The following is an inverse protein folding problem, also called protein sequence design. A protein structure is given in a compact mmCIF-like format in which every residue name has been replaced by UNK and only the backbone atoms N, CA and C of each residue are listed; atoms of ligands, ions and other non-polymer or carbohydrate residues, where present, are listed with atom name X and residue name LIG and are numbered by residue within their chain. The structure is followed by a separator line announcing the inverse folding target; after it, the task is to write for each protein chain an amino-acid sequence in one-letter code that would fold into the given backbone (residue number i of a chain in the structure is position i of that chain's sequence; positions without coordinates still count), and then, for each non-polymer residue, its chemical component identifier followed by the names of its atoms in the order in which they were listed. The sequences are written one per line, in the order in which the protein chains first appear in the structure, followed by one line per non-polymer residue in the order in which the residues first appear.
data_IF_688369867328
#
_entry.id   IF_688369867328
#
_cell.length_a   1.000
_cell.length_b   1.000
_cell.length_c   1.000
_cell.angle_alpha   90.00
_cell.angle_beta   90.00
_cell.angle_gamma   90.00
#
_symmetry.space_group_name_H-M   'P 1'
#
loop_
_entity.id
_entity.type
_entity.pdbx_description
1 polymer ?
#
# COMPACT_ATOMS: atom_id res chain seq x y z
N UNK A 1 -48.21 -11.75 -12.13
CA UNK A 1 -46.77 -10.84 -11.74
C UNK A 1 -45.76 -11.54 -12.89
N UNK A 2 -45.35 -10.86 -13.28
CA UNK A 2 -43.93 -11.87 -14.25
C UNK A 2 -42.94 -11.53 -13.59
N UNK A 3 -41.70 -12.54 -13.45
CA UNK A 3 -40.28 -12.86 -12.87
C UNK A 3 -39.64 -12.01 -13.96
N UNK A 4 -39.57 -11.49 -13.08
CA UNK A 4 -37.91 -10.47 -13.43
C UNK A 4 -36.74 -11.21 -13.71
N UNK A 5 -36.53 -11.75 -15.21
CA UNK A 5 -34.73 -12.46 -15.51
C UNK A 5 -34.05 -11.29 -15.59
N UNK A 6 -33.41 -11.83 -14.31
CA UNK A 6 -31.78 -10.72 -13.74
C UNK A 6 -31.09 -11.85 -15.12
N UNK A 7 -30.74 -10.74 -16.33
CA UNK A 7 -29.47 -11.00 -16.98
C UNK A 7 -27.69 -10.75 -16.58
N UNK A 8 -27.43 -11.85 -15.98
CA UNK A 8 -26.04 -11.83 -15.72
C UNK A 8 -25.05 -11.67 -16.74
N UNK A 9 -24.76 -10.05 -16.96
CA UNK A 9 -23.70 -10.47 -17.69
C UNK A 9 -22.36 -10.72 -17.08
N UNK A 10 -21.85 -10.92 -17.76
CA UNK A 10 -20.26 -12.01 -17.62
C UNK A 10 -19.38 -11.04 -17.97
N UNK A 11 -18.43 -10.68 -16.59
CA UNK A 11 -17.23 -9.57 -17.27
C UNK A 11 -16.04 -10.93 -16.46
N UNK A 12 -15.45 -11.49 -18.19
CA UNK A 12 -14.12 -12.17 -18.00
C UNK A 12 -12.68 -10.89 -18.35
N UNK A 13 -12.13 -11.30 -17.25
CA UNK A 13 -11.03 -10.78 -17.43
C UNK A 13 -9.54 -11.64 -17.78
N UNK A 14 -9.03 -11.30 -18.80
CA UNK A 14 -8.22 -12.65 -19.48
C UNK A 14 -6.70 -12.46 -19.06
N UNK A 15 -6.04 -13.01 -18.31
CA UNK A 15 -4.62 -12.80 -17.69
C UNK A 15 -3.97 -13.85 -18.44
N UNK A 16 -3.64 -13.61 -19.43
CA UNK A 16 -2.32 -14.96 -19.77
C UNK A 16 -2.56 -16.05 -20.14
N UNK A 17 -3.88 -16.28 -20.87
CA UNK A 17 -4.13 -17.49 -21.60
C UNK A 17 -4.39 -18.42 -20.65
N UNK A 18 -4.40 -18.33 -19.12
CA UNK A 18 -5.28 -19.04 -18.27
C UNK A 18 -6.48 -18.78 -17.67
N UNK A 19 -7.82 -20.16 -18.42
CA UNK A 19 -9.20 -19.17 -18.16
C UNK A 19 -9.15 -19.49 -16.73
N UNK A 20 -8.87 -19.31 -15.88
CA UNK A 20 -9.41 -19.17 -14.47
C UNK A 20 -10.81 -19.01 -13.93
N UNK A 21 -12.04 -19.38 -13.63
CA UNK A 21 -12.56 -19.43 -13.11
C UNK A 21 -12.42 -18.95 -11.76
N UNK A 22 -12.58 -17.86 -11.40
CA UNK A 22 -12.50 -17.27 -10.08
C UNK A 22 -14.12 -17.85 -8.93
N UNK A 23 -13.75 -18.12 -7.94
CA UNK A 23 -15.50 -18.53 -7.65
C UNK A 23 -15.82 -17.02 -6.95
N UNK A 24 -17.18 -17.01 -7.38
CA UNK A 24 -18.00 -15.64 -6.80
C UNK A 24 -18.28 -15.33 -5.72
N UNK A 25 -17.14 -14.85 -4.87
CA UNK A 25 -17.64 -14.74 -3.46
C UNK A 25 -18.73 -13.87 -3.04
N UNK A 26 -20.17 -14.61 -2.50
CA UNK A 26 -21.11 -13.63 -2.14
C UNK A 26 -20.49 -13.04 -1.23
N UNK A 27 -20.64 -11.53 -1.29
CA UNK A 27 -20.37 -10.58 -0.39
C UNK A 27 -22.25 -9.65 -0.44
N UNK A 28 -22.50 -10.00 0.66
CA UNK A 28 -24.06 -9.31 1.18
C UNK A 28 -24.36 -7.71 1.28
N UNK A 29 -22.91 -6.70 0.60
CA UNK A 29 -22.78 -5.58 0.36
C UNK A 29 -22.59 -5.47 -0.98
N UNK A 30 -22.91 -4.57 -1.65
CA UNK A 30 -22.75 -3.93 -3.48
C UNK A 30 -21.30 -3.33 -2.99
N UNK A 31 -20.21 -3.66 -4.30
CA UNK A 31 -19.04 -2.72 -4.30
C UNK A 31 -19.71 -0.95 -4.30
N UNK A 32 -18.90 -0.16 -3.81
CA UNK A 32 -18.91 1.27 -3.70
C UNK A 32 -17.13 1.47 -4.32
N UNK A 33 -17.34 3.58 -4.65
CA UNK A 33 -16.13 3.72 -4.60
C UNK A 33 -16.13 4.89 -4.66
N UNK A 34 -15.47 5.52 -3.44
CA UNK A 34 -15.46 6.83 -3.16
C UNK A 34 -15.91 7.79 -4.29
N UNK A 35 -16.25 9.32 -3.84
CA UNK A 35 -17.18 9.87 -4.90
C UNK A 35 -15.90 10.84 -5.95
N UNK A 36 -15.01 10.84 -5.03
CA UNK A 36 -13.37 12.06 -5.50
C UNK A 36 -12.38 11.02 -6.01
N UNK A 37 -12.78 9.75 -6.36
CA UNK A 37 -11.73 8.67 -7.09
C UNK A 37 -10.66 9.61 -7.36
N UNK A 38 -11.09 10.50 -8.95
CA UNK A 38 -10.44 10.29 -9.50
C UNK A 38 -9.22 11.74 -9.50
N UNK A 39 -10.19 12.15 -8.34
CA UNK A 39 -9.09 13.29 -7.80
C UNK A 39 -7.54 12.49 -6.89
N UNK A 40 -8.44 11.86 -6.09
CA UNK A 40 -7.46 11.08 -5.36
C UNK A 40 -6.49 10.69 -5.84
N UNK A 41 -7.00 9.54 -7.23
CA UNK A 41 -6.00 9.28 -8.61
C UNK A 41 -4.70 10.33 -8.94
N UNK A 42 -5.26 11.50 -9.22
CA UNK A 42 -4.33 12.16 -9.84
C UNK A 42 -3.28 12.80 -8.48
N UNK A 43 -3.84 13.09 -7.49
CA UNK A 43 -3.20 13.66 -6.49
C UNK A 43 -1.64 12.81 -6.05
N UNK A 44 -2.56 11.50 -5.97
CA UNK A 44 -1.33 10.57 -5.82
C UNK A 44 -0.24 10.33 -6.46
N UNK A 45 -0.72 10.36 -7.78
CA UNK A 45 0.14 9.88 -9.13
C UNK A 45 1.15 11.58 -8.75
N UNK A 46 1.08 12.48 -8.49
CA UNK A 46 1.49 13.76 -8.12
C UNK A 46 2.65 13.70 -6.60
N UNK A 47 2.01 13.12 -5.59
CA UNK A 47 3.06 12.88 -4.73
C UNK A 47 3.81 12.10 -4.98
N UNK A 48 3.51 10.72 -5.84
CA UNK A 48 4.54 9.54 -6.41
C UNK A 48 5.26 9.97 -6.95
N UNK A 49 5.15 11.07 -8.10
CA UNK A 49 6.08 11.26 -9.07
C UNK A 49 7.39 12.46 -8.26
N UNK A 50 6.30 13.37 -7.37
CA UNK A 50 7.42 13.95 -6.09
C UNK A 50 8.97 13.53 -5.96
N UNK A 51 8.46 12.19 -5.29
CA UNK A 51 9.44 11.40 -4.44
C UNK A 51 10.47 10.56 -5.54
N UNK A 52 9.47 10.90 -6.54
CA UNK A 52 10.55 9.89 -8.07
C UNK A 52 10.34 7.97 -7.82
N UNK A 53 8.92 7.80 -6.89
CA UNK A 53 8.58 6.47 -6.56
C UNK A 53 8.10 5.63 -7.86
N UNK A 54 6.96 6.34 -8.57
CA UNK A 54 6.58 6.10 -9.54
C UNK A 54 7.51 6.06 -11.13
N UNK A 55 8.68 6.02 -11.04
CA UNK A 55 10.04 6.38 -11.82
C UNK A 55 10.30 5.21 -12.59
N UNK A 56 9.29 3.81 -12.44
CA UNK A 56 10.01 2.82 -13.38
C UNK A 56 9.02 2.78 -14.80
N UNK A 57 7.62 2.98 -14.72
CA UNK A 57 6.83 3.42 -15.84
C UNK A 57 5.59 3.99 -15.63
N UNK A 58 5.18 4.81 -16.06
CA UNK A 58 3.61 5.51 -16.34
C UNK A 58 2.95 4.96 -16.59
N UNK A 59 3.18 3.94 -17.84
CA UNK A 59 2.12 2.70 -17.77
C UNK A 59 2.12 1.67 -16.80
N UNK A 60 2.71 0.85 -15.96
CA UNK A 60 2.88 0.09 -14.58
C UNK A 60 2.08 0.91 -13.31
N UNK A 61 2.38 1.95 -13.02
CA UNK A 61 1.66 3.07 -11.76
C UNK A 61 0.31 2.91 -12.19
N UNK A 62 -0.16 3.28 -14.09
CA UNK A 62 -1.41 3.15 -14.30
C UNK A 62 -2.39 2.11 -14.09
N UNK A 63 -1.48 0.79 -14.47
CA UNK A 63 -2.22 -0.49 -14.16
C UNK A 63 -2.23 -0.73 -13.05
N UNK A 64 -1.67 -0.86 -12.16
CA UNK A 64 -1.92 -0.95 -10.61
C UNK A 64 -3.20 -0.71 -10.14
N UNK A 65 -3.79 0.15 -10.38
CA UNK A 65 -4.98 0.47 -9.72
C UNK A 65 -5.41 0.33 -8.38
N UNK A 66 -3.95 1.13 -7.56
CA UNK A 66 -3.92 1.08 -6.40
C UNK A 66 -4.85 2.49 -5.56
N UNK A 67 -5.44 3.19 -6.40
CA UNK A 67 -5.94 4.14 -6.26
C UNK A 67 -7.97 4.04 -5.78
N UNK A 68 -7.97 2.28 -6.85
CA UNK A 68 -9.12 1.44 -7.09
C UNK A 68 -9.39 0.93 -5.29
N UNK A 69 -8.49 0.35 -4.77
CA UNK A 69 -7.94 -0.26 -3.83
C UNK A 69 -8.59 0.67 -2.87
N UNK A 70 -8.14 1.38 -2.22
CA UNK A 70 -8.10 2.76 -1.53
C UNK A 70 -9.28 2.91 -1.72
N UNK A 71 -9.84 3.53 -2.49
CA UNK A 71 -11.76 4.10 -2.76
C UNK A 71 -12.17 3.32 -2.75
N UNK A 72 -12.33 1.86 -2.94
CA UNK A 72 -13.18 1.09 -2.36
C UNK A 72 -13.09 0.74 -0.87
N UNK A 73 -11.92 0.30 -0.73
CA UNK A 73 -12.10 -0.18 0.41
C UNK A 73 -12.21 1.60 2.15
N UNK A 74 -12.06 2.21 1.35
CA UNK A 74 -12.70 3.62 2.24
C UNK A 74 -13.91 4.68 1.52
N UNK A 75 -14.37 4.04 0.88
CA UNK A 75 -15.83 4.60 0.20
C UNK A 75 -16.57 5.91 0.49
N UNK A 76 -16.73 5.85 1.88
CA UNK A 76 -17.33 6.70 2.46
C UNK A 76 -16.34 7.66 3.76
N UNK A 77 -14.95 7.46 3.32
CA UNK A 77 -14.12 8.60 4.23
C UNK A 77 -14.29 9.55 4.03
N UNK A 78 -13.65 10.26 4.18
CA UNK A 78 -13.37 12.02 4.49
C UNK A 78 -12.16 12.15 3.29
N UNK A 79 -12.08 13.40 2.31
CA UNK A 79 -11.49 13.08 0.96
C UNK A 79 -9.79 13.07 1.53
N UNK A 80 -9.07 13.54 2.50
CA UNK A 80 -8.24 14.29 2.88
C UNK A 80 -7.73 12.97 3.68
N UNK A 81 -8.30 12.02 4.44
CA UNK A 81 -7.70 11.12 5.21
C UNK A 81 -8.13 9.58 4.26
N UNK A 82 -8.70 9.59 2.63
CA UNK A 82 -8.93 8.77 1.81
C UNK A 82 -7.67 8.93 0.97
N UNK A 83 -7.27 10.36 0.85
CA UNK A 83 -5.92 10.25 0.18
C UNK A 83 -4.32 9.80 0.66
N UNK A 84 -4.51 10.15 2.28
CA UNK A 84 -3.25 10.01 2.96
C UNK A 84 -3.10 8.36 2.81
N UNK A 85 -4.39 7.74 3.31
CA UNK A 85 -4.39 6.44 2.71
C UNK A 85 -3.67 6.30 1.39
N UNK A 86 -4.58 6.76 0.36
CA UNK A 86 -4.20 5.71 -1.07
C UNK A 86 -2.73 5.86 -0.94
N UNK A 87 -1.83 6.99 -0.69
CA UNK A 87 -0.37 7.44 -0.24
C UNK A 87 -0.12 6.11 0.03
N UNK A 88 -0.12 6.21 1.52
CA UNK A 88 0.58 5.03 2.28
C UNK A 88 0.47 3.71 1.36
N UNK A 89 -0.82 3.46 0.89
CA UNK A 89 -0.85 2.18 0.06
C UNK A 89 -0.13 2.21 -1.08
N UNK A 90 -0.04 3.27 -1.83
CA UNK A 90 1.48 3.29 -2.89
C UNK A 90 3.03 3.22 -2.67
N UNK A 91 2.76 3.57 -1.48
CA UNK A 91 4.32 3.18 -0.90
C UNK A 91 4.26 2.01 -0.23
N UNK A 92 3.61 1.49 0.11
CA UNK A 92 3.77 0.02 0.80
C UNK A 92 4.37 -0.90 -0.28
N UNK A 93 3.48 -0.88 -1.42
CA UNK A 93 3.86 -1.48 -2.75
C UNK A 93 5.13 -1.36 -3.18
N UNK A 94 5.36 -0.05 -3.34
CA UNK A 94 6.82 0.02 -3.61
C UNK A 94 7.65 -0.46 -2.88
N UNK A 95 7.68 -0.02 -1.43
CA UNK A 95 8.48 -1.10 -0.74
C UNK A 95 8.33 -2.70 -1.18
N UNK A 96 7.09 -2.97 -1.27
CA UNK A 96 7.14 -4.36 -1.32
C UNK A 96 8.23 -4.89 -2.75
N UNK A 97 8.05 -4.50 -3.98
CA UNK A 97 8.88 -4.34 -4.74
C UNK A 97 10.28 -4.10 -4.86
N UNK A 98 10.14 -3.11 -4.23
CA UNK A 98 11.91 -2.93 -4.19
C UNK A 98 12.83 -3.77 -3.13
N UNK A 99 12.09 -3.79 -2.05
CA UNK A 99 12.48 -4.85 -0.77
C UNK A 99 13.19 -6.64 -1.49
N UNK A 100 12.21 -6.66 -2.55
CA UNK A 100 12.09 -7.90 -2.79
C UNK A 100 13.57 -7.61 -4.16
N UNK A 101 14.19 -6.65 -4.47
CA UNK A 101 15.29 -6.42 -4.92
C UNK A 101 16.29 -5.73 -4.04
N UNK A 102 16.14 -5.92 -2.81
CA UNK A 102 17.51 -5.25 -1.63
C UNK A 102 18.04 -6.27 -1.01
N UNK A 103 18.94 -6.83 -1.07
CA UNK A 103 19.59 -7.60 -0.38
C UNK A 103 20.56 -7.05 1.02
N UNK A 104 20.51 -6.14 1.13
CA UNK A 104 21.37 -5.41 1.89
C UNK A 104 20.48 -4.87 3.25
N UNK A 105 20.88 -5.45 4.28
CA UNK A 105 20.43 -5.23 6.03
C UNK A 105 20.44 -3.78 6.47
N UNK A 106 21.28 -3.31 5.86
CA UNK A 106 22.32 -1.52 6.09
C UNK A 106 21.06 -0.85 5.97
N UNK A 107 20.01 -0.58 5.09
CA UNK A 107 19.12 -0.23 4.79
C UNK A 107 18.06 0.54 5.74
N UNK A 108 17.48 1.91 5.96
CA UNK A 108 16.21 2.13 6.85
C UNK A 108 15.55 0.84 6.99
N UNK A 109 15.08 0.72 5.65
CA UNK A 109 14.08 -0.52 5.42
C UNK A 109 14.42 -1.67 6.25
N UNK A 110 15.91 -1.71 5.91
CA UNK A 110 16.70 -3.33 6.49
C UNK A 110 16.93 -3.14 8.42
N UNK A 111 16.44 -1.62 8.56
CA UNK A 111 17.17 -1.41 10.12
C UNK A 111 15.59 -1.72 10.65
N UNK A 112 14.62 -1.25 10.06
CA UNK A 112 12.99 -1.66 10.67
C UNK A 112 12.57 -3.56 10.76
N UNK A 113 13.55 -4.00 9.20
CA UNK A 113 13.00 -5.51 9.70
C UNK A 113 14.32 -6.63 10.72
N UNK A 114 15.00 -5.41 10.75
CA UNK A 114 16.39 -6.35 11.37
C UNK A 114 16.71 -5.39 13.32
N UNK A 115 15.60 -4.77 13.57
CA UNK A 115 16.17 -4.10 14.70
C UNK A 115 15.98 -5.13 15.77
N UNK A 116 17.31 -4.94 16.52
CA UNK A 116 17.36 -5.82 18.02
C UNK A 116 16.74 -5.61 18.99
N UNK A 117 16.67 -6.82 19.85
CA UNK A 117 15.68 -6.40 21.11
C UNK A 117 15.96 -4.87 21.72
N UNK A 118 17.14 -4.49 21.77
CA UNK A 118 17.26 -3.19 22.18
C UNK A 118 16.47 -2.11 22.09
N UNK A 119 15.69 -2.02 20.47
CA UNK A 119 15.04 -1.01 20.18
C UNK A 119 13.64 -1.16 20.68
N UNK A 120 13.20 -0.40 21.95
CA UNK A 120 12.24 -0.50 23.23
C UNK A 120 10.98 0.86 21.87
N UNK A 121 11.60 1.48 21.58
CA UNK A 121 10.70 2.79 20.91
C UNK A 121 10.26 2.36 19.00
N UNK A 122 9.70 1.62 18.97
CA UNK A 122 9.00 1.36 17.34
C UNK A 122 8.88 2.70 16.57
N UNK A 123 8.22 3.55 17.57
CA UNK A 123 7.56 4.91 16.81
C UNK A 123 8.95 6.20 16.67
N UNK A 124 9.87 5.70 18.11
CA UNK A 124 11.22 6.82 17.39
C UNK A 124 11.98 6.04 16.23
N UNK A 125 11.83 5.18 16.23
CA UNK A 125 12.97 4.08 14.96
C UNK A 125 12.13 4.52 13.85
N UNK A 126 10.67 4.65 13.62
CA UNK A 126 10.00 5.51 12.51
C UNK A 126 10.65 6.68 12.41
N UNK A 127 10.17 7.63 12.93
CA UNK A 127 10.50 8.93 13.11
C UNK A 127 12.43 9.41 12.62
N UNK A 128 12.71 8.30 12.60
CA UNK A 128 14.30 8.35 12.04
C UNK A 128 14.43 8.56 10.62
N UNK A 129 13.21 7.73 10.06
CA UNK A 129 13.13 8.19 8.36
C UNK A 129 13.33 9.63 8.02
N UNK A 130 12.75 10.87 8.81
CA UNK A 130 13.24 11.55 8.24
C UNK A 130 15.06 12.30 8.05
N UNK A 131 15.87 11.59 8.61
CA UNK A 131 17.25 11.75 8.82
C UNK A 131 17.43 11.12 7.23
N UNK A 132 16.77 10.90 6.28
CA UNK A 132 17.46 10.10 5.52
C UNK A 132 17.25 11.00 3.79
N UNK A 133 17.30 12.06 3.97
CA UNK A 133 16.92 13.04 2.98
C UNK A 133 17.38 12.63 1.73
N UNK A 134 17.81 11.66 1.06
CA UNK A 134 18.71 11.05 -0.58
C UNK A 134 17.46 9.88 -0.69
N UNK A 135 17.18 9.02 0.19
CA UNK A 135 16.46 7.99 -0.48
C UNK A 135 15.07 7.96 -0.97
N UNK A 136 14.60 7.92 -1.84
CA UNK A 136 13.62 8.45 -2.72
C UNK A 136 12.15 7.72 -1.80
N UNK A 137 12.39 6.42 -1.48
CA UNK A 137 11.65 5.74 -0.68
C UNK A 137 11.29 6.04 0.72
N UNK A 138 12.52 5.96 1.79
CA UNK A 138 12.69 7.00 2.94
C UNK A 138 12.27 7.81 2.99
N UNK A 139 12.43 8.93 2.30
CA UNK A 139 11.29 10.25 1.96
C UNK A 139 9.90 9.99 1.97
N UNK A 140 9.28 9.32 0.93
CA UNK A 140 8.04 9.41 0.78
C UNK A 140 7.56 8.56 1.78
N UNK A 141 7.69 7.66 2.64
CA UNK A 141 7.75 7.14 4.41
C UNK A 141 7.49 8.44 4.71
N UNK A 142 8.45 9.16 5.70
CA UNK A 142 8.67 9.85 6.07
C UNK A 142 7.78 11.33 6.05
N UNK A 143 7.58 11.55 4.85
CA UNK A 143 6.15 12.73 4.28
C UNK A 143 4.70 11.73 4.72
N UNK A 144 4.23 10.63 4.47
CA UNK A 144 3.64 10.35 4.86
C UNK A 144 3.06 9.87 6.32
N UNK A 145 4.01 9.27 6.95
CA UNK A 145 4.58 9.24 8.25
C UNK A 145 4.65 10.42 9.51
N UNK A 146 4.93 11.65 9.05
CA UNK A 146 4.52 12.83 9.33
C UNK A 146 2.87 13.26 9.30
N UNK A 147 2.19 12.86 7.82
CA UNK A 147 1.00 13.58 7.80
C UNK A 147 0.18 12.33 8.43
N UNK A 148 0.49 10.89 8.92
CA UNK A 148 -0.79 9.87 9.67
C UNK A 148 -0.16 10.59 11.36
N UNK A 149 0.55 10.92 11.77
CA UNK A 149 1.50 11.51 13.19
C UNK A 149 0.24 12.45 13.32
N UNK A 150 -0.20 13.37 12.23
CA UNK A 150 -0.79 14.74 12.83
C UNK A 150 -2.52 14.35 12.79
N UNK A 151 -3.01 13.41 12.51
CA UNK A 151 -4.40 13.08 12.84
C UNK A 151 -4.43 11.66 13.67
N UNK A 152 -3.42 11.34 14.22
CA UNK A 152 -3.79 9.52 15.04
C UNK A 152 -3.17 10.06 16.37
N UNK A 153 -3.36 9.19 17.29
CA UNK A 153 -3.04 9.37 18.43
C UNK A 153 -2.06 8.75 19.08
N UNK A 154 -1.03 8.95 19.92
CA UNK A 154 0.44 8.06 20.49
C UNK A 154 -0.10 6.49 20.58
N UNK A 155 -0.94 6.42 20.89
CA UNK A 155 -1.43 5.16 21.19
C UNK A 155 -1.73 4.20 19.73
N UNK A 156 -2.47 4.51 19.04
CA UNK A 156 -2.57 4.14 17.65
C UNK A 156 -1.17 4.01 16.87
N UNK A 157 -0.23 5.11 17.05
CA UNK A 157 1.03 4.97 16.36
C UNK A 157 1.86 3.97 16.82
N UNK A 158 1.77 3.64 18.09
CA UNK A 158 2.59 2.20 18.59
C UNK A 158 2.18 1.31 18.06
N UNK A 159 0.65 0.80 17.63
CA UNK A 159 0.10 0.23 17.67
C UNK A 159 0.52 0.19 15.67
N UNK A 160 0.70 1.30 15.09
CA UNK A 160 0.71 0.83 13.63
C UNK A 160 2.38 0.55 13.75
N UNK A 161 3.29 0.86 14.59
CA UNK A 161 4.63 0.80 14.64
C UNK A 161 4.95 -0.69 14.92
N UNK A 162 4.29 -1.20 15.32
CA UNK A 162 4.09 -2.70 15.76
C UNK A 162 3.82 -3.85 15.05
N UNK A 163 2.68 -3.28 14.09
CA UNK A 163 2.50 -4.11 13.10
C UNK A 163 3.17 -3.85 12.02
N UNK A 164 3.49 -2.35 11.30
CA UNK A 164 3.98 -2.64 10.21
C UNK A 164 5.45 -2.79 10.40
N UNK A 165 5.91 -2.93 11.46
CA UNK A 165 7.93 -3.38 11.68
C UNK A 165 7.30 -5.58 11.89
N UNK A 166 7.01 -5.92 12.46
CA UNK A 166 6.26 -7.04 12.94
C UNK A 166 5.37 -7.98 12.12
N UNK A 167 5.13 -7.21 10.75
CA UNK A 167 4.88 -7.89 9.53
C UNK A 167 5.79 -7.88 8.23
N UNK A 168 6.59 -7.59 8.92
CA UNK A 168 8.15 -7.88 8.02
C UNK A 168 9.01 -8.47 8.53
N UNK A 169 9.25 -8.89 9.48
CA UNK A 169 9.82 -10.29 10.57
C UNK A 169 9.23 -11.21 9.87
N UNK A 170 8.11 -11.71 9.89
CA UNK A 170 7.14 -12.86 9.36
C UNK A 170 6.97 -13.09 7.98
N UNK A 171 8.15 -12.27 7.27
CA UNK A 171 8.05 -12.79 5.86
C UNK A 171 9.46 -13.36 5.46
N UNK A 172 9.31 -15.03 5.46
CA UNK A 172 10.58 -15.64 5.60
C UNK A 172 11.39 -15.54 4.12
N UNK A 173 12.51 -14.61 4.44
CA UNK A 173 13.33 -14.33 3.12
C UNK A 173 13.54 -15.70 2.98
N UNK A 174 13.27 -17.48 3.30
CA UNK A 174 13.69 -18.51 2.47
C UNK A 174 12.65 -18.84 1.54
N UNK A 175 11.92 -18.54 1.44
CA UNK A 175 10.60 -19.06 0.61
C UNK A 175 11.02 -18.83 -0.79
N UNK A 176 11.47 -17.96 -1.24
CA UNK A 176 11.28 -17.23 -2.86
C UNK A 176 12.98 -17.79 -3.90
N UNK A 177 13.54 -18.63 -3.00
CA UNK A 177 14.71 -19.67 -4.06
C UNK A 177 13.98 -20.53 -3.90
N UNK A 178 12.78 -21.60 -3.94
CA UNK A 178 12.28 -22.14 -4.28
C UNK A 178 11.45 -22.68 -5.84
N UNK A 179 11.69 -21.63 -6.56
CA UNK A 179 10.71 -21.64 -7.88
C UNK A 179 11.55 -20.75 -8.85
N UNK A 180 12.79 -20.59 -8.78
CA UNK A 180 13.73 -20.38 -10.22
C UNK A 180 14.24 -21.94 -10.63
#
# INVERSE_FOLDING_TARGET
LPLHKVWLTMEYMDLKGRKYKYPKINMGLPSRTHVDFDKIKEETFKWAAKFGIASGERKRYKQDNFSRLACMAYHGGDYERVLLINKFIVHFFEIDDHVEMMSEKRSFFGSLVYHGPEQKDLVALMDSSSEYEQIPLVVSFADVWKDLKAITTRRWQERFAQNYICTKDKLPVQQYRRYC
#
